data_IF_158859901167
#
_entry.id   IF_158859901167
#
_cell.length_a   1.000
_cell.length_b   1.000
_cell.length_c   1.000
_cell.angle_alpha   90.00
_cell.angle_beta   90.00
_cell.angle_gamma   90.00
#
_symmetry.space_group_name_H-M   'P 1'
#
loop_
_entity.id
_entity.type
_entity.pdbx_description
1 polymer ?
#
# COMPACT_ATOMS: atom_id res chain seq x y z
N UNK A 1 -6.02 -14.63 -2.13
CA UNK A 1 -5.89 -13.76 -3.73
C UNK A 1 -5.79 -12.28 -3.00
N UNK A 2 -4.76 -11.80 -4.06
CA UNK A 2 -5.00 -10.13 -3.56
C UNK A 2 -5.82 -9.61 -4.92
N UNK A 3 -7.23 -8.84 -4.05
CA UNK A 3 -7.60 -8.14 -5.19
C UNK A 3 -7.27 -7.68 -6.15
N UNK A 4 -8.33 -7.02 -7.19
CA UNK A 4 -7.78 -5.87 -8.17
C UNK A 4 -7.96 -4.55 -7.52
N UNK A 5 -6.55 -3.91 -8.06
CA UNK A 5 -6.20 -2.43 -8.00
C UNK A 5 -7.85 -1.37 -8.40
N UNK A 6 -8.14 -0.91 -7.54
CA UNK A 6 -9.19 0.14 -8.12
C UNK A 6 -8.52 1.33 -8.95
N UNK A 7 -7.07 1.65 -9.04
CA UNK A 7 -6.80 2.20 -10.02
C UNK A 7 -5.34 2.04 -10.42
N UNK A 8 -5.14 2.01 -11.86
CA UNK A 8 -3.28 2.21 -12.23
C UNK A 8 -3.29 3.07 -12.45
N UNK A 9 -2.25 3.75 -11.80
CA UNK A 9 -2.19 4.97 -12.24
C UNK A 9 -0.86 5.36 -13.64
N UNK A 10 -1.48 6.11 -14.42
CA UNK A 10 -0.46 6.83 -16.01
C UNK A 10 -0.32 7.86 -15.79
N UNK A 11 -0.63 9.10 -15.09
CA UNK A 11 0.13 10.55 -14.67
C UNK A 11 1.01 10.29 -14.44
N UNK A 12 2.03 11.39 -14.78
CA UNK A 12 3.64 11.54 -13.43
C UNK A 12 3.13 12.38 -12.35
N UNK A 13 1.89 12.84 -12.31
CA UNK A 13 2.08 13.14 -10.97
C UNK A 13 1.14 12.22 -9.74
N UNK A 14 0.49 11.25 -10.41
CA UNK A 14 0.06 10.70 -9.45
C UNK A 14 1.37 9.60 -9.34
N UNK A 15 2.20 9.02 -9.90
CA UNK A 15 3.02 8.32 -10.16
C UNK A 15 3.70 8.85 -8.89
N UNK A 16 4.37 10.10 -8.57
CA UNK A 16 4.97 10.82 -7.99
C UNK A 16 4.52 10.97 -6.42
N UNK A 17 3.18 10.84 -6.66
CA UNK A 17 2.59 10.74 -5.22
C UNK A 17 2.45 9.88 -4.33
N UNK A 18 2.40 8.64 -5.78
CA UNK A 18 2.65 7.06 -5.25
C UNK A 18 3.76 6.58 -4.25
N UNK A 19 4.87 7.16 -5.25
CA UNK A 19 6.38 6.92 -4.79
C UNK A 19 6.56 7.49 -3.61
N UNK A 20 6.13 8.67 -3.28
CA UNK A 20 6.21 9.74 -1.94
C UNK A 20 5.38 8.62 -1.05
N UNK A 21 4.46 7.81 -1.51
CA UNK A 21 3.57 7.08 -0.29
C UNK A 21 4.66 5.75 0.25
N UNK A 22 4.87 5.26 -0.81
CA UNK A 22 5.90 4.45 -0.67
C UNK A 22 7.64 4.42 0.25
N UNK A 23 8.21 5.50 0.04
CA UNK A 23 8.79 6.31 0.92
C UNK A 23 8.28 6.42 2.38
N UNK A 24 7.00 6.59 2.66
CA UNK A 24 6.68 7.04 3.75
C UNK A 24 6.65 5.59 4.55
N UNK A 25 6.64 4.17 3.98
CA UNK A 25 6.61 3.10 4.31
C UNK A 25 7.75 2.40 4.33
N UNK A 26 8.83 2.57 5.01
CA UNK A 26 9.62 1.89 5.09
C UNK A 26 9.91 0.33 5.93
N UNK A 27 11.23 -0.37 5.24
CA UNK A 27 10.80 -1.83 6.50
C UNK A 27 10.86 -1.62 7.42
N UNK A 28 10.23 -2.29 8.28
CA UNK A 28 10.10 -2.47 9.66
C UNK A 28 8.86 -1.33 10.28
N UNK A 29 8.38 -0.43 9.62
CA UNK A 29 7.98 0.59 9.86
C UNK A 29 6.30 -0.12 10.72
N UNK A 30 6.15 0.30 11.83
CA UNK A 30 4.62 -0.06 12.35
C UNK A 30 3.61 1.14 12.22
N UNK A 31 2.82 1.09 11.39
CA UNK A 31 1.94 2.14 10.89
C UNK A 31 0.72 2.04 11.21
N UNK A 32 -0.40 3.04 11.61
CA UNK A 32 -1.98 2.94 10.78
C UNK A 32 -2.29 3.15 9.19
N UNK A 33 -2.80 2.53 8.63
CA UNK A 33 -3.09 2.92 7.73
C UNK A 33 -5.07 3.29 7.52
N UNK A 34 -5.22 4.38 7.30
CA UNK A 34 -6.53 5.05 6.69
C UNK A 34 -7.25 4.95 5.59
N UNK A 35 -7.75 3.54 5.35
CA UNK A 35 -8.40 3.10 3.95
C UNK A 35 -9.32 4.51 3.34
N UNK A 36 -9.74 4.19 2.09
CA UNK A 36 -10.60 5.16 1.34
C UNK A 36 -11.79 4.96 1.81
N UNK A 37 -12.37 3.54 1.88
CA UNK A 37 -13.67 3.10 2.64
C UNK A 37 -14.13 3.70 3.71
N UNK A 38 -13.16 4.30 4.49
CA UNK A 38 -13.38 4.51 5.55
C UNK A 38 -12.80 3.60 6.98
N UNK A 39 -12.12 2.16 6.45
CA UNK A 39 -11.91 1.23 6.77
C UNK A 39 -9.92 2.01 7.97
N UNK A 40 -9.48 1.07 9.11
CA UNK A 40 -8.39 1.44 9.48
C UNK A 40 -7.56 0.06 9.61
N UNK A 41 -6.18 -0.09 9.34
CA UNK A 41 -5.39 -1.22 9.58
C UNK A 41 -4.30 -0.59 10.22
N UNK A 42 -3.46 -1.56 11.24
CA UNK A 42 -2.53 -1.41 12.47
C UNK A 42 -1.68 -2.38 12.01
N UNK A 43 -0.55 -1.96 11.76
CA UNK A 43 0.43 -3.40 11.49
C UNK A 43 1.90 -2.58 11.32
N UNK A 44 2.69 -3.63 11.17
CA UNK A 44 4.13 -3.67 10.72
C UNK A 44 4.34 -4.06 9.11
N UNK A 45 5.13 -3.23 8.72
CA UNK A 45 5.28 -2.74 7.30
C UNK A 45 6.56 -3.94 7.04
N UNK A 46 6.05 -5.53 6.68
CA UNK A 46 6.88 -6.30 6.13
C UNK A 46 8.26 -5.75 5.26
N UNK A 47 7.69 -5.54 4.29
CA UNK A 47 9.11 -4.53 3.55
C UNK A 47 8.79 -3.61 2.85
N UNK A 48 9.64 -2.87 2.42
CA UNK A 48 9.04 -1.80 1.86
C UNK A 48 8.18 -1.69 0.53
N UNK A 49 7.28 -1.34 -0.05
CA UNK A 49 6.53 -1.78 -1.31
C UNK A 49 7.50 -1.00 -2.05
N UNK A 50 7.51 -1.58 -3.32
CA UNK A 50 7.84 -1.09 -4.95
C UNK A 50 6.60 -0.90 -5.57
N UNK A 51 6.86 0.52 -6.42
CA UNK A 51 6.06 1.15 -7.49
C UNK A 51 6.73 -0.34 -8.69
N UNK A 52 5.64 -0.84 -9.40
CA UNK A 52 5.70 -1.61 -10.57
C UNK A 52 4.38 -1.23 -11.57
N UNK A 53 4.51 -1.76 -12.52
CA UNK A 53 3.56 -1.76 -13.85
C UNK A 53 2.74 -2.78 -13.64
N UNK A 54 1.34 -2.82 -13.47
CA UNK A 54 0.64 -3.39 -13.92
C UNK A 54 -0.40 -3.66 -14.61
N UNK A 55 -1.69 -4.71 -15.21
CA UNK A 55 -2.21 -4.49 -16.17
C UNK A 55 -3.51 -5.07 -15.74
N UNK A 56 -4.57 -4.07 -16.38
CA UNK A 56 -5.81 -4.53 -15.73
C UNK A 56 -6.36 -5.08 -16.68
N UNK A 57 -7.62 -5.75 -15.96
CA UNK A 57 -8.68 -6.95 -17.22
C UNK A 57 -8.84 -6.59 -18.23
N UNK A 58 -9.07 -5.14 -19.04
CA UNK A 58 -8.66 -4.93 -20.32
C UNK A 58 -7.32 -4.76 -20.84
N UNK A 59 -6.75 -4.67 -20.56
CA UNK A 59 -5.05 -4.83 -20.94
C UNK A 59 -4.24 -4.17 -20.66
N UNK A 60 -5.23 -2.71 -20.50
CA UNK A 60 -4.53 -1.30 -19.92
C UNK A 60 -3.17 -1.27 -18.60
N UNK A 61 -2.25 -0.79 -18.96
CA UNK A 61 -1.14 -0.63 -18.07
C UNK A 61 -0.82 0.61 -17.44
N UNK A 62 -0.39 0.49 -16.01
CA UNK A 62 -0.23 1.51 -15.09
C UNK A 62 0.81 1.44 -13.95
N UNK A 63 0.65 2.21 -13.01
CA UNK A 63 1.77 2.14 -12.06
C UNK A 63 0.53 1.67 -10.94
N UNK A 64 1.10 0.96 -10.03
CA UNK A 64 0.81 0.70 -8.75
C UNK A 64 1.67 0.33 -7.59
N UNK A 65 1.48 0.00 -6.77
CA UNK A 65 1.85 -0.80 -6.03
C UNK A 65 1.33 -1.82 -4.63
N UNK A 66 2.01 -2.49 -4.09
CA UNK A 66 1.31 -3.31 -3.14
C UNK A 66 2.55 -3.60 -1.79
N UNK A 67 1.70 -3.24 -0.53
CA UNK A 67 1.76 -3.25 0.86
C UNK A 67 1.86 -4.47 1.20
N UNK A 68 2.65 -5.23 2.20
CA UNK A 68 2.36 -6.11 2.87
C UNK A 68 2.57 -5.71 4.75
N UNK A 69 1.16 -5.51 5.10
CA UNK A 69 1.65 -5.46 6.90
C UNK A 69 1.38 -6.52 7.21
N UNK A 70 2.37 -7.09 8.31
CA UNK A 70 1.82 -8.04 9.61
C UNK A 70 1.19 -7.03 10.39
N UNK A 71 -0.07 -7.86 10.49
CA UNK A 71 -1.17 -7.38 11.55
C UNK A 71 -0.72 -7.69 13.06
N UNK A 72 -1.07 -5.72 13.58
CA UNK A 72 -0.41 -5.98 15.21
C UNK A 72 -0.87 -6.85 16.35
N UNK A 73 -2.20 -7.58 16.12
CA UNK A 73 -2.55 -8.21 17.31
C UNK A 73 -2.43 -9.24 17.28
N UNK A 74 -1.70 -10.13 15.78
CA UNK A 74 -1.74 -11.26 15.27
C UNK A 74 -0.21 -11.40 14.63
N UNK A 75 0.71 -11.30 14.74
CA UNK A 75 2.08 -11.21 13.90
C UNK A 75 2.23 -12.41 12.50
N UNK A 76 1.30 -13.28 12.88
CA UNK A 76 1.18 -14.50 11.98
C UNK A 76 -0.10 -13.94 10.55
N UNK A 77 -1.01 -13.71 10.50
CA UNK A 77 -1.56 -12.82 9.84
C UNK A 77 -1.03 -11.60 8.95
N UNK A 78 -0.50 -12.03 7.56
CA UNK A 78 -0.54 -10.83 6.65
C UNK A 78 -1.46 -10.30 6.25
N UNK A 79 -1.69 -9.04 5.94
CA UNK A 79 -2.62 -7.92 4.86
C UNK A 79 -1.94 -7.55 3.96
N UNK A 80 -2.14 -7.69 2.77
CA UNK A 80 -1.83 -7.29 1.62
C UNK A 80 -2.91 -6.20 0.74
N UNK A 81 -2.51 -4.71 0.54
CA UNK A 81 -2.95 -3.82 0.40
C UNK A 81 -2.49 -2.68 -1.10
N UNK A 82 -3.60 -2.40 -1.64
CA UNK A 82 -2.90 -1.80 -2.81
C UNK A 82 -2.80 0.10 -2.05
N UNK A 83 -1.30 0.17 -2.63
CA UNK A 83 -1.68 1.34 -2.45
C UNK A 83 -3.02 2.28 -2.72
N UNK A 84 -3.33 2.84 -3.76
CA UNK A 84 -4.30 3.46 -4.04
C UNK A 84 -5.35 2.97 -3.15
N UNK A 85 -5.31 2.15 -2.02
CA UNK A 85 -7.09 2.09 -1.37
C UNK A 85 -6.63 2.49 0.34
N UNK A 86 -4.92 3.04 0.12
CA UNK A 86 -4.71 4.09 1.02
C UNK A 86 -5.02 5.52 0.99
N UNK A 87 -5.85 6.07 2.05
CA UNK A 87 -5.75 7.42 1.95
C UNK A 87 -5.01 8.14 2.64
N UNK A 88 -4.58 7.52 4.04
CA UNK A 88 -3.72 8.40 4.69
C UNK A 88 -2.57 7.36 5.59
N UNK A 89 -1.26 7.60 5.79
CA UNK A 89 -0.18 6.95 6.08
C UNK A 89 -0.06 7.15 7.71
N UNK A 90 -0.12 7.10 8.92
CA UNK A 90 0.01 7.39 10.24
C UNK A 90 1.37 6.82 10.55
N UNK A 91 2.49 7.34 11.04
CA UNK A 91 3.89 6.59 11.85
C UNK A 91 3.45 6.67 13.00
N UNK A 92 3.53 5.08 13.67
CA UNK A 92 3.41 4.87 15.27
C UNK A 92 5.13 4.59 15.72
N UNK A 93 5.81 4.42 14.78
CA UNK A 93 7.24 3.50 15.26
C UNK A 93 7.62 3.18 13.96
N UNK A 94 8.80 2.16 15.01
CA UNK A 94 9.63 0.60 13.95
C UNK A 94 9.25 -0.33 15.03
N UNK A 95 9.39 -1.12 14.44
CA UNK A 95 9.34 -2.64 15.38
C UNK A 95 10.72 -2.98 15.86
#
# INVERSE_FOLDING_TARGET
MIEVPQTLYTRQADIERLEAMVRALPDEAVVELRLTDGGTLTGTVSTRPSVQVFRDADGVEGFNAVVRLDDQRDPARAHYLWMDRIREIVQLGSA
#
